data_IF_893716351945
#
_entry.id   IF_893716351945
#
_cell.length_a   1.000
_cell.length_b   1.000
_cell.length_c   1.000
_cell.angle_alpha   90.00
_cell.angle_beta   90.00
_cell.angle_gamma   90.00
#
_symmetry.space_group_name_H-M   'P 1'
#
loop_
_entity.id
_entity.type
_entity.pdbx_description
1 polymer ?
#
# COMPACT_ATOMS: atom_id res chain seq x y z
N UNK A 1 36.36 44.98 19.79
CA UNK A 1 35.61 43.59 20.89
C UNK A 1 36.44 42.93 21.79
N UNK A 2 35.29 42.68 22.75
CA UNK A 2 35.72 41.78 23.39
C UNK A 2 36.96 40.30 23.19
N UNK A 3 38.01 40.04 24.00
CA UNK A 3 38.64 38.89 23.76
C UNK A 3 37.82 37.79 23.57
N UNK A 4 37.49 37.00 22.49
CA UNK A 4 36.56 35.94 22.42
C UNK A 4 35.83 35.85 21.77
N UNK A 5 35.58 36.75 20.94
CA UNK A 5 34.40 37.64 20.40
C UNK A 5 34.96 38.06 18.63
N UNK A 6 34.49 36.69 17.74
CA UNK A 6 34.52 36.79 16.43
C UNK A 6 33.78 37.77 15.78
N UNK A 7 33.95 38.62 14.49
CA UNK A 7 33.40 39.28 14.07
C UNK A 7 32.69 38.54 13.02
N UNK A 8 31.28 38.80 12.54
CA UNK A 8 30.38 37.79 11.57
C UNK A 8 31.06 37.81 10.67
N UNK A 9 31.74 38.95 9.76
CA UNK A 9 32.59 38.56 8.41
C UNK A 9 34.06 37.96 8.81
N UNK A 10 34.58 37.52 9.79
CA UNK A 10 35.75 36.71 9.91
C UNK A 10 35.01 34.97 10.46
N UNK A 11 33.68 34.73 11.14
CA UNK A 11 32.97 33.59 11.34
C UNK A 11 32.57 33.03 9.93
N UNK A 12 32.01 34.29 9.24
CA UNK A 12 31.43 33.50 7.74
C UNK A 12 32.69 33.30 6.83
N UNK A 13 34.03 34.04 6.66
CA UNK A 13 35.28 33.56 5.87
C UNK A 13 35.58 31.90 6.53
N UNK A 14 35.71 31.42 7.69
CA UNK A 14 35.98 30.57 8.61
C UNK A 14 34.98 29.21 7.69
N UNK A 15 33.76 29.83 8.04
CA UNK A 15 32.79 28.63 7.61
C UNK A 15 33.08 28.29 6.07
N UNK A 16 33.10 29.45 4.89
CA UNK A 16 33.29 29.54 3.98
C UNK A 16 34.63 28.70 3.53
N UNK A 17 35.73 28.09 4.42
CA UNK A 17 36.49 28.05 4.05
C UNK A 17 36.50 26.69 4.59
N UNK A 18 35.92 26.67 5.40
CA UNK A 18 35.39 24.98 5.97
C UNK A 18 34.85 24.42 5.31
N UNK A 19 34.12 24.73 3.94
CA UNK A 19 33.07 23.91 3.21
C UNK A 19 31.90 24.62 3.39
N UNK A 20 31.23 24.97 4.25
CA UNK A 20 29.83 25.80 4.87
C UNK A 20 29.07 26.71 4.34
N UNK A 21 29.96 27.18 3.05
CA UNK A 21 29.30 28.57 2.58
C UNK A 21 27.83 28.48 1.92
N UNK A 22 27.24 29.17 2.35
CA UNK A 22 25.58 28.76 1.79
C UNK A 22 25.68 28.63 0.39
N UNK A 23 26.68 28.65 -0.80
CA UNK A 23 26.37 28.22 -1.77
C UNK A 23 26.71 27.27 -2.12
N UNK A 24 27.90 26.53 -1.69
CA UNK A 24 28.33 25.23 -1.22
C UNK A 24 27.55 24.12 -0.62
N UNK A 25 26.99 25.02 0.40
CA UNK A 25 25.63 24.21 1.22
C UNK A 25 24.53 24.03 0.09
N UNK A 26 24.15 24.83 -0.55
CA UNK A 26 23.26 24.58 -1.70
C UNK A 26 23.67 23.83 -2.91
N UNK A 27 24.90 23.72 -3.59
CA UNK A 27 25.67 22.80 -4.26
C UNK A 27 25.22 21.48 -3.63
N UNK A 28 25.62 21.25 -2.06
CA UNK A 28 25.39 19.93 -1.29
C UNK A 28 24.15 19.53 -2.10
N UNK A 29 23.28 20.36 -1.11
CA UNK A 29 21.67 20.21 -1.26
C UNK A 29 21.14 19.67 -2.83
N UNK A 30 21.61 20.45 -3.59
CA UNK A 30 21.47 20.44 -5.12
C UNK A 30 22.18 19.03 -5.92
N UNK A 31 23.61 18.79 -5.29
CA UNK A 31 24.50 17.56 -5.28
C UNK A 31 23.31 16.55 -4.84
N UNK A 32 22.46 16.41 -3.77
CA UNK A 32 21.96 15.32 -3.27
C UNK A 32 20.81 15.22 -3.91
N UNK A 33 20.20 16.26 -4.21
CA UNK A 33 18.90 15.91 -5.06
C UNK A 33 18.96 15.93 -6.34
N UNK A 34 19.87 15.81 -7.01
CA UNK A 34 20.46 16.06 -8.51
C UNK A 34 22.01 14.53 -8.59
N UNK A 35 22.29 14.14 -7.20
CA UNK A 35 22.62 12.68 -7.37
C UNK A 35 21.44 11.69 -7.80
N UNK A 36 21.82 10.99 -8.29
CA UNK A 36 21.16 9.99 -9.17
C UNK A 36 20.56 8.92 -8.22
N UNK A 37 20.40 9.10 -6.99
CA UNK A 37 19.90 8.30 -5.93
C UNK A 37 18.21 7.94 -5.98
N UNK A 38 18.44 6.86 -6.61
CA UNK A 38 16.96 5.69 -6.91
C UNK A 38 15.65 6.17 -6.09
N UNK A 39 14.80 6.46 -6.30
CA UNK A 39 13.85 6.88 -4.64
C UNK A 39 13.38 5.23 -3.61
N UNK A 40 13.97 5.32 -2.88
CA UNK A 40 13.67 3.93 -2.23
C UNK A 40 13.95 4.37 -1.08
N UNK A 41 12.93 4.22 0.46
CA UNK A 41 12.96 4.49 1.66
C UNK A 41 14.14 3.66 2.23
N UNK A 42 14.83 3.97 3.37
CA UNK A 42 15.97 3.50 3.95
C UNK A 42 15.55 1.95 4.59
N UNK A 43 14.27 2.01 4.90
CA UNK A 43 13.13 1.18 5.69
C UNK A 43 12.31 0.48 5.29
N UNK A 44 12.15 -0.92 5.44
CA UNK A 44 10.54 -1.56 5.59
C UNK A 44 9.71 -0.55 5.93
N UNK A 45 8.60 -0.87 5.63
CA UNK A 45 7.81 -0.40 6.22
C UNK A 45 7.09 1.07 6.12
N UNK A 46 8.27 1.73 5.40
CA UNK A 46 8.34 3.37 5.51
C UNK A 46 7.47 3.63 4.81
N UNK A 47 7.76 2.93 3.13
CA UNK A 47 6.14 3.65 2.47
C UNK A 47 5.96 2.29 1.75
N UNK A 48 4.52 1.80 1.43
CA UNK A 48 4.23 1.09 0.54
C UNK A 48 3.58 1.70 -0.97
N UNK A 49 4.01 0.50 -1.79
CA UNK A 49 3.58 1.30 -3.21
C UNK A 49 2.12 0.08 -3.48
N UNK A 50 0.87 0.93 -3.40
CA UNK A 50 -0.33 -0.14 -3.80
C UNK A 50 -0.05 0.36 -5.26
N UNK A 51 -0.61 -0.88 -6.19
CA UNK A 51 -1.07 -1.05 -7.66
C UNK A 51 -2.25 -1.57 -7.95
N UNK A 52 -2.98 -1.63 -8.78
CA UNK A 52 -3.66 -2.48 -9.59
C UNK A 52 -3.73 -3.30 -11.15
N UNK A 53 -3.44 -3.92 -10.89
CA UNK A 53 -3.63 -4.69 -12.41
C UNK A 53 -4.32 -5.72 -12.84
N UNK A 54 -4.54 -5.78 -14.11
CA UNK A 54 -5.46 -6.49 -15.33
C UNK A 54 -4.74 -8.15 -15.15
N UNK A 55 -6.07 -8.76 -14.25
CA UNK A 55 -5.51 -10.26 -14.42
C UNK A 55 -6.14 -11.30 -16.08
N UNK A 56 -6.54 -12.19 -15.70
CA UNK A 56 -6.99 -13.54 -16.71
C UNK A 56 -8.47 -13.15 -16.79
N UNK A 57 -8.95 -13.52 -17.96
CA UNK A 57 -10.61 -13.17 -17.53
C UNK A 57 -10.83 -14.74 -17.22
N UNK A 58 -11.66 -15.40 -15.97
CA UNK A 58 -12.38 -16.02 -15.51
C UNK A 58 -14.19 -16.88 -15.84
N UNK A 59 -14.39 -17.75 -15.65
CA UNK A 59 -15.97 -18.87 -15.59
C UNK A 59 -16.48 -18.18 -15.04
N UNK A 60 -16.70 -16.65 -14.00
CA UNK A 60 -17.02 -16.71 -12.56
C UNK A 60 -18.12 -16.28 -12.61
N UNK A 61 -18.66 -15.66 -13.99
CA UNK A 61 -19.73 -14.55 -13.91
C UNK A 61 -21.16 -15.68 -14.25
N UNK A 62 -22.56 -15.01 -13.72
CA UNK A 62 -23.44 -15.50 -13.67
C UNK A 62 -23.44 -16.49 -15.20
N UNK A 63 -23.96 -17.60 -14.90
CA UNK A 63 -24.19 -18.77 -15.96
C UNK A 63 -22.40 -18.75 -16.93
N UNK A 64 -21.70 -18.95 -16.01
CA UNK A 64 -20.69 -19.04 -16.65
C UNK A 64 -19.69 -18.06 -17.19
N UNK A 65 -20.19 -16.99 -17.29
CA UNK A 65 -19.68 -15.71 -18.22
C UNK A 65 -18.50 -15.40 -17.85
N UNK A 66 -17.72 -15.10 -18.98
CA UNK A 66 -16.11 -14.40 -18.55
C UNK A 66 -16.20 -13.19 -17.81
N UNK A 67 -15.29 -13.60 -16.92
CA UNK A 67 -15.49 -12.38 -15.67
C UNK A 67 -13.53 -11.36 -15.84
N UNK A 68 -13.60 -10.49 -16.17
CA UNK A 68 -12.59 -9.86 -15.64
C UNK A 68 -11.78 -9.75 -14.44
N UNK A 69 -10.59 -10.60 -13.48
CA UNK A 69 -9.92 -10.43 -12.78
C UNK A 69 -8.61 -9.01 -12.54
N UNK A 70 -8.83 -8.89 -11.28
CA UNK A 70 -7.96 -7.66 -10.67
C UNK A 70 -6.84 -8.07 -9.88
N UNK A 71 -5.86 -8.09 -10.23
CA UNK A 71 -4.71 -8.01 -9.17
C UNK A 71 -4.54 -6.64 -8.71
N UNK A 72 -4.68 -6.35 -6.98
CA UNK A 72 -4.15 -5.38 -5.81
C UNK A 72 -2.90 -5.63 -5.62
N UNK A 73 -2.30 -5.28 -5.27
CA UNK A 73 -0.66 -5.37 -4.73
C UNK A 73 -0.53 -3.91 -4.04
N UNK A 74 0.26 -4.39 -3.07
CA UNK A 74 0.88 -4.01 -2.07
C UNK A 74 2.37 -4.39 -1.46
N UNK A 75 3.32 -3.34 -2.18
CA UNK A 75 5.03 -3.40 -2.52
C UNK A 75 5.58 -2.72 -1.39
N UNK A 76 6.72 -3.40 -0.48
CA UNK A 76 6.99 -2.18 0.24
C UNK A 76 8.05 -1.65 -0.45
N UNK A 77 8.24 -0.07 -0.28
CA UNK A 77 9.07 0.44 -1.24
C UNK A 77 10.87 0.20 -0.60
N UNK A 78 11.32 -0.22 0.23
CA UNK A 78 12.43 -0.56 0.66
C UNK A 78 12.77 -1.59 -0.01
N UNK A 79 12.30 -2.47 0.47
CA UNK A 79 12.53 -4.30 0.01
C UNK A 79 11.90 -4.79 -0.91
N UNK A 80 11.28 -3.93 -1.68
CA UNK A 80 10.46 -4.86 -3.27
C UNK A 80 9.45 -6.64 -2.60
N UNK A 81 9.47 -6.06 -1.45
CA UNK A 81 8.31 -7.26 -0.76
C UNK A 81 6.93 -7.32 -1.22
N UNK A 82 6.66 -7.87 -1.74
CA UNK A 82 5.12 -7.62 -1.77
C UNK A 82 4.34 -8.33 -0.84
N UNK A 83 3.81 -7.12 0.26
CA UNK A 83 3.41 -7.98 1.44
C UNK A 83 2.09 -8.76 1.47
N UNK A 84 1.34 -8.15 0.79
CA UNK A 84 -0.05 -8.41 0.28
C UNK A 84 -0.13 -8.11 -1.58
N UNK A 85 -0.92 -9.26 -2.22
CA UNK A 85 -1.04 -9.22 -3.31
C UNK A 85 -2.01 -10.35 -4.07
N UNK A 86 -3.50 -9.93 -4.63
CA UNK A 86 -4.44 -10.59 -4.70
C UNK A 86 -5.33 -10.76 -5.79
N UNK A 87 -5.80 -11.43 -6.40
CA UNK A 87 -7.07 -11.39 -8.04
C UNK A 87 -8.24 -11.45 -6.97
N UNK A 88 -9.04 -9.92 -7.19
CA UNK A 88 -10.36 -10.26 -6.99
C UNK A 88 -11.23 -10.00 -8.23
N UNK A 89 -12.98 -10.38 -8.41
CA UNK A 89 -13.50 -9.99 -8.76
C UNK A 89 -13.95 -9.02 -9.56
N UNK A 90 -13.65 -8.13 -8.85
CA UNK A 90 -14.42 -6.70 -9.06
C UNK A 90 -13.16 -5.86 -9.28
N UNK A 91 -13.47 -4.57 -9.93
CA UNK A 91 -12.50 -3.41 -9.58
C UNK A 91 -12.94 -2.19 -9.02
N UNK A 92 -13.91 -2.58 -8.01
CA UNK A 92 -14.25 -1.34 -6.83
C UNK A 92 -12.96 -1.25 -5.84
N UNK A 93 -13.11 -0.05 -5.18
CA UNK A 93 -12.25 0.63 -4.48
C UNK A 93 -12.08 -0.28 -3.31
N UNK A 94 -13.01 -1.32 -2.83
CA UNK A 94 -12.81 -2.60 -1.64
C UNK A 94 -11.64 -3.54 -1.72
N UNK A 95 -11.41 -3.63 -3.15
CA UNK A 95 -10.23 -4.47 -3.13
C UNK A 95 -8.72 -4.14 -2.55
N UNK A 96 -8.89 -2.50 -3.12
CA UNK A 96 -7.46 -2.45 -2.45
C UNK A 96 -8.00 -1.74 -0.84
N UNK A 97 -8.81 -0.94 -0.40
CA UNK A 97 -9.39 -1.59 0.83
C UNK A 97 -8.47 -3.31 1.80
N UNK A 98 -9.26 -3.63 0.57
CA UNK A 98 -9.40 -5.08 1.58
C UNK A 98 -7.57 -5.46 1.80
N UNK A 99 -6.92 -5.11 0.46
CA UNK A 99 -5.37 -5.39 -0.06
C UNK A 99 -5.02 -4.92 1.53
N UNK A 100 -5.35 -3.43 1.84
CA UNK A 100 -4.21 -2.60 2.71
C UNK A 100 -4.79 -3.26 4.08
N UNK A 101 -5.96 -3.54 4.19
CA UNK A 101 -6.17 -4.25 5.82
C UNK A 101 -5.44 -5.61 5.91
N UNK A 102 -5.06 -6.45 5.21
CA UNK A 102 -4.64 -7.59 5.11
C UNK A 102 -2.53 -6.90 5.19
N UNK A 103 -2.58 -6.10 4.59
CA UNK A 103 -1.23 -5.06 5.08
C UNK A 103 -0.95 -5.51 6.18
N UNK A 104 -1.79 -4.66 7.14
CA UNK A 104 -1.83 -4.07 8.28
C UNK A 104 -2.16 -5.23 9.38
N UNK A 105 -2.54 -6.11 8.55
CA UNK A 105 -2.65 -7.30 9.56
C UNK A 105 -1.61 -8.03 9.58
N UNK A 106 -1.09 -8.75 8.34
CA UNK A 106 0.21 -9.20 8.28
C UNK A 106 1.42 -8.63 8.54
N UNK A 107 1.50 -7.45 8.33
CA UNK A 107 2.89 -6.95 8.81
C UNK A 107 2.19 -5.82 9.91
N UNK A 108 2.11 -5.06 10.42
CA UNK A 108 1.44 -4.19 11.15
C UNK A 108 1.45 -2.68 10.09
N UNK A 109 1.46 -1.80 11.84
CA UNK A 109 1.72 -0.56 11.00
C UNK A 109 2.38 -0.06 9.57
N UNK A 110 2.44 0.74 8.48
CA UNK A 110 3.27 1.71 8.19
C UNK A 110 2.96 2.78 8.67
N UNK A 111 4.44 3.67 7.98
CA UNK A 111 4.32 5.07 7.94
C UNK A 111 3.40 5.89 6.52
N UNK A 112 3.40 5.35 5.68
CA UNK A 112 2.95 5.73 4.45
C UNK A 112 2.86 4.92 3.54
N UNK A 113 1.82 5.14 2.57
CA UNK A 113 1.25 4.39 1.02
C UNK A 113 1.20 5.81 0.23
N UNK A 114 1.44 4.91 -0.97
CA UNK A 114 1.11 5.72 -2.11
C UNK A 114 0.65 5.12 -3.65
N UNK A 115 -0.62 5.26 -4.24
CA UNK A 115 -0.30 5.06 -5.72
C UNK A 115 -0.21 5.57 -6.67
N UNK A 116 0.12 4.86 -7.14
CA UNK A 116 0.28 5.69 -9.05
C UNK A 116 -0.53 6.00 -10.19
N UNK A 117 -0.81 7.12 -10.71
CA UNK A 117 -2.06 8.33 -10.78
C UNK A 117 -2.89 7.41 -11.70
N UNK A 118 -3.52 6.61 -11.38
CA UNK A 118 -4.96 6.16 -11.70
C UNK A 118 -6.00 7.26 -10.15
N UNK A 119 -5.57 8.62 -10.77
CA UNK A 119 -6.64 9.37 -9.62
C UNK A 119 -8.28 8.93 -8.79
N UNK A 120 -8.57 7.62 -9.74
CA UNK A 120 -10.02 7.07 -9.02
C UNK A 120 -9.39 6.44 -8.07
N UNK A 121 -8.67 5.76 -7.58
CA UNK A 121 -8.62 4.72 -7.11
C UNK A 121 -8.12 5.09 -5.25
N UNK A 122 -7.97 6.46 -4.89
CA UNK A 122 -8.00 6.82 -3.37
C UNK A 122 -9.53 7.04 -2.66
N UNK A 123 -10.03 5.93 -2.93
CA UNK A 123 -11.17 6.04 -1.78
C UNK A 123 -11.29 6.82 -0.71
N UNK A 124 -12.46 7.54 -0.71
CA UNK A 124 -12.57 8.63 0.56
C UNK A 124 -12.58 7.69 1.82
N UNK A 125 -12.87 6.37 1.99
CA UNK A 125 -12.99 5.22 2.34
C UNK A 125 -11.83 4.89 3.26
N UNK A 126 -10.90 4.40 2.45
CA UNK A 126 -9.48 3.87 2.45
C UNK A 126 -8.34 5.36 3.07
N UNK A 127 -8.42 6.71 2.62
CA UNK A 127 -7.92 7.67 3.35
C UNK A 127 -8.83 7.61 4.81
N UNK A 128 -9.91 6.90 5.62
CA UNK A 128 -10.28 7.20 6.48
C UNK A 128 -9.74 6.54 7.45
N UNK A 129 -9.93 5.00 6.82
CA UNK A 129 -9.81 3.82 7.18
C UNK A 129 -8.20 3.87 8.02
N UNK A 130 -7.28 3.89 6.93
CA UNK A 130 -5.35 4.40 7.25
C UNK A 130 -5.41 5.71 7.91
N UNK A 131 -6.47 6.79 8.19
CA UNK A 131 -6.09 7.80 8.89
C UNK A 131 -6.25 7.50 10.56
N UNK A 132 -7.85 6.47 10.54
CA UNK A 132 -7.89 6.43 11.88
C UNK A 132 -6.81 5.14 12.66
N UNK A 133 -5.69 4.21 11.88
CA UNK A 133 -4.63 3.25 12.34
C UNK A 133 -3.65 5.02 12.24
N UNK A 134 -3.49 5.85 12.07
CA UNK A 134 -2.68 7.15 11.81
C UNK A 134 -1.09 6.84 10.30
N UNK A 135 -1.49 5.89 9.29
CA UNK A 135 -1.06 6.18 8.08
C UNK A 135 -1.74 6.85 7.59
N UNK A 136 -0.49 7.19 7.01
CA UNK A 136 -0.55 8.37 5.67
C UNK A 136 -0.94 7.79 4.05
N UNK A 137 -1.81 8.45 3.82
CA UNK A 137 -1.87 8.53 2.44
C UNK A 137 -0.85 9.92 1.51
N UNK A 138 0.30 9.51 1.08
CA UNK A 138 0.83 10.63 -0.05
C UNK A 138 0.87 10.46 -1.33
N UNK A 139 0.50 11.28 -2.09
CA UNK A 139 0.58 11.53 -3.51
C UNK A 139 2.18 11.05 -3.77
N UNK A 140 1.78 10.16 -5.58
CA UNK A 140 2.80 9.73 -6.17
C UNK A 140 3.90 10.81 -6.27
N UNK A 141 5.04 10.99 -5.88
CA UNK A 141 6.08 12.02 -6.69
C UNK A 141 5.99 12.38 -8.04
N UNK A 142 5.26 14.13 -8.01
CA UNK A 142 5.33 14.41 -9.14
C UNK A 142 6.65 14.87 -9.73
N UNK A 143 6.88 13.95 -10.86
CA UNK A 143 8.48 14.05 -11.65
C UNK A 143 9.81 12.96 -11.54
N UNK A 144 9.57 11.99 -11.48
CA UNK A 144 10.34 11.37 -11.64
C UNK A 144 10.05 9.56 -11.78
N UNK A 145 10.64 9.53 -13.29
CA UNK A 145 9.84 8.16 -13.96
C UNK A 145 10.65 6.89 -13.05
N UNK A 146 11.90 7.32 -12.10
CA UNK A 146 12.21 6.37 -11.32
C UNK A 146 11.19 5.78 -10.27
N UNK A 147 10.35 6.53 -9.60
CA UNK A 147 9.23 5.94 -8.72
C UNK A 147 8.30 5.06 -9.34
N UNK A 148 8.56 5.13 -10.34
CA UNK A 148 6.93 4.41 -11.46
C UNK A 148 8.10 2.76 -12.14
N UNK A 149 9.18 3.04 -11.99
CA UNK A 149 9.76 1.95 -12.69
C UNK A 149 9.68 0.20 -11.53
N UNK A 150 9.26 0.32 -10.25
CA UNK A 150 8.94 -0.72 -9.04
C UNK A 150 8.04 -1.37 -9.49
N UNK A 151 6.70 -0.49 -9.40
CA UNK A 151 5.62 -1.08 -9.93
C UNK A 151 5.65 -1.33 -11.78
N UNK A 152 6.57 -1.00 -12.23
CA UNK A 152 6.39 -1.59 -13.70
C UNK A 152 7.06 -2.78 -14.06
N UNK A 153 8.23 -3.13 -13.31
CA UNK A 153 9.58 -3.99 -13.09
C UNK A 153 8.07 -5.61 -12.41
N UNK A 154 7.59 -4.92 -11.17
CA UNK A 154 6.72 -5.59 -11.01
C UNK A 154 5.29 -6.27 -11.94
N UNK A 155 5.29 -5.00 -12.52
CA UNK A 155 3.77 -5.47 -14.17
C UNK A 155 4.53 -6.57 -14.82
N UNK A 156 5.84 -6.54 -15.36
CA UNK A 156 6.41 -7.47 -16.27
C UNK A 156 6.54 -9.14 -15.43
N UNK A 157 6.80 -8.93 -14.34
CA UNK A 157 6.92 -10.01 -13.65
C UNK A 157 5.42 -10.89 -12.77
N UNK A 158 4.25 -10.05 -13.27
CA UNK A 158 2.76 -10.42 -12.99
C UNK A 158 2.47 -11.14 -15.18
N UNK A 159 2.61 -10.26 -15.34
CA UNK A 159 2.95 -10.86 -16.73
C UNK A 159 3.25 -12.07 -17.41
N UNK A 160 4.21 -12.29 -16.91
CA UNK A 160 5.03 -13.47 -16.65
C UNK A 160 4.09 -14.49 -15.83
N UNK A 161 3.52 -14.43 -14.77
CA UNK A 161 2.70 -15.53 -14.23
C UNK A 161 1.30 -15.57 -14.93
N UNK A 162 0.86 -14.33 -15.84
CA UNK A 162 -0.33 -14.58 -16.29
C UNK A 162 -0.67 -14.86 -17.39
N UNK A 163 1.18 -15.34 -18.49
CA UNK A 163 0.80 -16.17 -19.50
C UNK A 163 1.04 -17.65 -19.04
N UNK A 164 1.35 -18.06 -17.91
CA UNK A 164 1.60 -19.70 -17.44
C UNK A 164 0.28 -19.84 -17.03
N UNK A 165 -0.01 -18.75 -16.09
CA UNK A 165 -1.41 -19.13 -15.25
C UNK A 165 -3.26 -19.44 -16.71
N UNK A 166 -2.72 -18.36 -18.01
CA UNK A 166 -3.42 -19.06 -19.00
C UNK A 166 -3.31 -20.36 -19.46
N UNK A 167 -2.08 -20.62 -19.77
CA UNK A 167 -1.85 -22.35 -19.95
C UNK A 167 -2.60 -23.33 -19.30
N UNK A 168 -2.21 -22.87 -17.84
CA UNK A 168 -2.96 -24.04 -16.97
C UNK A 168 -4.57 -23.95 -16.95
N UNK A 169 -5.35 -23.41 -17.66
CA UNK A 169 -6.32 -23.00 -17.91
C UNK A 169 -7.46 -23.35 -16.35
N UNK A 170 -6.73 -22.03 -15.62
CA UNK A 170 -7.31 -22.02 -14.13
C UNK A 170 -8.63 -21.48 -14.64
N UNK A 171 -9.75 -21.75 -13.93
CA UNK A 171 -11.17 -21.69 -13.86
C UNK A 171 -11.82 -20.76 -12.69
N UNK A 172 -11.62 -21.05 -11.50
CA UNK A 172 -11.90 -19.98 -10.50
C UNK A 172 -11.18 -18.84 -9.80
N UNK A 173 -11.16 -18.18 -8.60
CA UNK A 173 -10.64 -17.28 -8.34
C UNK A 173 -9.55 -17.63 -7.43
N UNK A 174 -10.23 -18.51 -6.28
CA UNK A 174 -9.46 -19.40 -5.74
C UNK A 174 -8.23 -20.01 -6.25
N UNK A 175 -7.64 -20.64 -7.18
CA UNK A 175 -7.04 -21.17 -8.15
C UNK A 175 -6.26 -20.32 -8.37
N UNK A 176 -6.88 -19.41 -8.91
CA UNK A 176 -5.27 -18.20 -9.31
C UNK A 176 -5.10 -17.87 -8.02
N UNK A 177 -5.43 -17.21 -7.07
CA UNK A 177 -4.59 -16.72 -6.13
C UNK A 177 -3.97 -17.79 -5.24
N UNK A 178 -4.36 -19.04 -5.38
CA UNK A 178 -3.10 -20.64 -4.65
C UNK A 178 -1.82 -20.42 -5.50
N UNK A 179 -2.21 -20.15 -6.47
CA UNK A 179 -0.70 -20.27 -7.85
C UNK A 179 -0.23 -19.17 -7.95
N UNK A 180 -1.10 -17.74 -7.29
CA UNK A 180 -0.28 -16.78 -7.31
C UNK A 180 0.79 -16.55 -6.34
N UNK A 181 0.30 -16.82 -5.07
CA UNK A 181 0.53 -16.80 -3.81
C UNK A 181 1.51 -18.35 -4.09
N UNK A 182 1.44 -19.08 -4.44
CA UNK A 182 2.83 -20.02 -4.46
C UNK A 182 3.54 -19.07 -5.77
N UNK A 183 3.88 -18.78 -6.36
CA UNK A 183 4.52 -18.00 -7.51
C UNK A 183 5.47 -16.98 -6.55
N UNK A 184 4.67 -16.06 -5.61
CA UNK A 184 5.21 -14.92 -5.16
C UNK A 184 6.63 -15.18 -4.10
N UNK A 185 5.70 -16.43 -3.11
CA UNK A 185 6.65 -16.92 -2.27
C UNK A 185 7.83 -18.03 -2.75
N UNK A 186 7.67 -18.68 -3.61
CA UNK A 186 8.77 -19.52 -4.44
C UNK A 186 9.66 -18.89 -5.29
N UNK A 187 9.00 -18.00 -6.39
CA UNK A 187 9.86 -17.45 -7.67
C UNK A 187 10.38 -15.39 -6.95
N UNK A 188 9.04 -15.03 -6.40
CA UNK A 188 9.09 -13.55 -6.62
C UNK A 188 10.08 -13.15 -5.18
N UNK A 189 9.81 -13.44 -4.37
CA UNK A 189 10.36 -13.18 -2.84
C UNK A 189 11.66 -13.89 -2.95
N UNK A 190 12.08 -14.79 -4.06
CA UNK A 190 13.43 -15.71 -3.68
C UNK A 190 14.48 -15.61 -4.78
N UNK A 191 13.51 -14.64 -5.63
CA UNK A 191 14.40 -14.57 -6.73
C UNK A 191 15.31 -12.97 -6.22
N UNK A 192 16.92 -13.03 -6.55
CA UNK A 192 16.97 -11.68 -6.77
C UNK A 192 16.66 -10.43 -7.42
N UNK A 193 16.63 -9.30 -7.14
CA UNK A 193 16.79 -7.89 -7.70
C UNK A 193 17.12 -7.52 -8.24
N UNK A 194 17.39 -6.48 -9.19
CA UNK A 194 18.23 -5.54 -9.83
C UNK A 194 17.89 -4.42 -9.45
N UNK A 195 16.86 -3.87 -8.60
CA UNK A 195 16.37 -2.68 -8.18
C UNK A 195 16.54 -2.25 -6.50
N UNK A 196 17.12 -3.57 -6.20
CA UNK A 196 17.53 -3.75 -5.02
C UNK A 196 19.49 -3.48 -4.95
N UNK A 197 19.79 -4.66 -5.53
CA UNK A 197 21.61 -4.15 -6.20
C UNK A 197 21.43 -2.67 -6.61
N UNK A 198 21.15 -2.05 -7.31
CA UNK A 198 21.20 -0.49 -7.92
C UNK A 198 21.37 0.31 -6.59
N UNK A 199 20.15 0.21 -5.82
CA UNK A 199 20.36 0.73 -4.46
C UNK A 199 21.09 1.13 -3.96
N UNK A 200 21.86 0.28 -3.58
CA UNK A 200 22.70 -0.15 -2.46
C UNK A 200 24.36 0.35 -3.53
N UNK A 201 24.68 -0.30 -4.79
CA UNK A 201 25.79 0.51 -5.46
C UNK A 201 25.25 1.84 -5.20
N UNK A 202 24.43 2.64 -5.42
CA UNK A 202 23.61 3.78 -5.67
C UNK A 202 24.57 4.38 -4.00
N UNK A 203 24.56 3.97 -3.24
CA UNK A 203 25.04 4.25 -1.90
C UNK A 203 26.80 3.82 -1.35
N UNK A 204 27.33 3.44 -2.49
CA UNK A 204 28.39 3.16 -2.33
C UNK A 204 28.58 1.42 -1.70
N UNK A 205 27.77 0.97 -0.98
CA UNK A 205 27.99 0.08 -0.27
C UNK A 205 27.77 -1.88 -1.07
N UNK A 206 28.81 -2.06 -0.91
CA UNK A 206 28.91 -3.19 -1.45
C UNK A 206 28.00 -4.90 -1.51
N UNK A 207 27.82 -4.96 -2.67
CA UNK A 207 26.54 -5.76 -2.96
C UNK A 207 26.93 -7.41 -3.50
N UNK A 208 26.37 -8.11 -3.14
CA UNK A 208 26.97 -9.95 -3.14
C UNK A 208 26.56 -10.19 -4.42
N UNK A 209 27.78 -11.04 -5.14
CA UNK A 209 27.22 -11.23 -6.06
C UNK A 209 26.53 -12.00 -6.96
N UNK A 210 26.00 -12.84 -5.95
CA UNK A 210 24.74 -13.31 -6.09
C UNK A 210 23.11 -12.72 -5.94
N UNK A 211 23.30 -11.31 -5.52
CA UNK A 211 22.67 -9.84 -5.31
C UNK A 211 21.83 -10.28 -4.27
N UNK A 212 20.51 -9.78 -4.01
CA UNK A 212 20.06 -9.61 -2.81
C UNK A 212 18.47 -9.80 -3.23
N UNK A 213 17.81 -10.80 -2.66
CA UNK A 213 16.49 -11.20 -2.76
C UNK A 213 15.14 -10.30 -2.13
N UNK A 214 14.07 -10.24 -2.20
CA UNK A 214 13.15 -9.16 -1.67
C UNK A 214 12.72 -9.79 0.02
N UNK A 215 12.84 -11.20 0.27
CA UNK A 215 12.92 -11.83 1.42
C UNK A 215 14.01 -11.58 1.97
N UNK A 216 14.91 -11.75 1.77
CA UNK A 216 16.28 -11.00 2.31
C UNK A 216 16.39 -10.14 2.98
N UNK A 217 16.20 -8.86 1.44
CA UNK A 217 16.20 -7.64 2.42
C UNK A 217 15.27 -7.14 3.56
N UNK A 218 13.31 -7.93 3.10
CA UNK A 218 12.78 -7.72 4.26
C UNK A 218 13.48 -8.35 5.44
N UNK A 219 13.60 -9.51 5.88
CA UNK A 219 14.01 -10.26 6.70
C UNK A 219 15.45 -9.47 7.67
N UNK A 220 16.39 -8.83 6.89
CA UNK A 220 17.53 -8.26 7.34
C UNK A 220 17.41 -6.91 8.07
N UNK A 221 17.03 -6.19 7.28
CA UNK A 221 16.07 -4.68 7.85
C UNK A 221 16.34 -4.69 9.28
N UNK A 222 16.44 -3.86 10.28
CA UNK A 222 16.64 -3.91 11.70
C UNK A 222 15.10 -3.24 12.49
N UNK A 223 14.63 -2.39 11.77
CA UNK A 223 13.35 -2.12 12.05
C UNK A 223 12.01 -2.78 12.63
N UNK A 224 12.19 -2.72 13.93
CA UNK A 224 10.72 -3.59 13.92
C UNK A 224 9.79 -2.82 13.71
N UNK A 225 8.41 -4.73 13.64
CA UNK A 225 6.97 -3.92 12.72
C UNK A 225 6.53 -3.84 13.96
N UNK A 226 5.61 -3.22 13.81
CA UNK A 226 4.31 -2.44 15.12
C UNK A 226 3.10 -3.16 14.28
N UNK A 227 2.52 -4.25 15.41
CA UNK A 227 0.99 -4.77 15.15
C UNK A 227 0.37 -4.14 16.02
N UNK A 228 -1.04 -3.88 15.28
CA UNK A 228 -2.17 -3.41 16.07
C UNK A 228 -3.06 -4.43 16.56
N UNK A 229 -3.88 -4.24 17.69
CA UNK A 229 -5.18 -5.04 17.59
C UNK A 229 -6.06 -5.23 16.51
N UNK A 230 -6.23 -6.56 16.35
CA UNK A 230 -7.03 -7.05 15.16
C UNK A 230 -8.65 -6.44 15.66
N UNK A 231 -9.44 -6.17 16.19
CA UNK A 231 -10.46 -5.27 16.53
C UNK A 231 -10.26 -3.53 16.20
N UNK A 232 -8.85 -3.34 16.79
CA UNK A 232 -8.84 -1.86 16.09
C UNK A 232 -8.94 -1.63 14.51
N UNK A 233 -8.14 -2.97 13.61
CA UNK A 233 -7.86 -2.63 12.60
C UNK A 233 -9.25 -3.38 11.97
N UNK A 234 -10.15 -4.08 12.18
CA UNK A 234 -11.36 -4.14 11.80
C UNK A 234 -12.29 -3.02 12.67
N UNK A 235 -12.88 -2.03 13.09
CA UNK A 235 -12.76 -1.02 12.97
C UNK A 235 -12.59 0.01 11.86
N UNK A 236 -11.49 0.12 12.23
CA UNK A 236 -11.34 1.32 11.38
C UNK A 236 -11.43 0.68 9.51
N UNK A 237 -11.36 -0.55 9.34
CA UNK A 237 -11.82 -0.57 7.71
C UNK A 237 -13.66 -0.70 7.83
N UNK A 238 -14.61 -0.82 8.26
CA UNK A 238 -15.91 -1.13 8.63
C UNK A 238 -16.14 0.50 7.73
N UNK A 239 -17.21 0.28 6.97
CA UNK A 239 -17.85 1.48 6.48
C UNK A 239 -19.05 1.68 7.12
N UNK A 240 -19.58 3.48 7.56
CA UNK A 240 -20.10 3.66 8.37
C UNK A 240 -21.28 4.39 7.65
N UNK A 241 -22.83 4.06 7.90
CA UNK A 241 -23.93 4.68 6.95
C UNK A 241 -24.90 5.00 7.77
N UNK A 242 -25.53 6.34 7.55
CA UNK A 242 -26.93 6.27 8.67
C UNK A 242 -28.42 5.71 7.78
N UNK A 243 -29.05 5.07 8.78
CA UNK A 243 -30.46 4.41 8.28
C UNK A 243 -31.57 5.05 9.17
N UNK A 244 -32.86 5.57 8.32
CA UNK A 244 -33.78 5.69 9.64
C UNK A 244 -34.70 4.17 9.08
N UNK A 245 -35.03 3.75 10.11
CA UNK A 245 -35.81 2.49 11.07
C UNK A 245 -37.01 3.02 10.34
N UNK A 246 -37.68 1.95 9.87
CA UNK A 246 -38.91 2.11 9.21
C UNK A 246 -40.36 1.51 10.43
N UNK A 247 -41.31 1.93 9.88
CA UNK A 247 -42.38 1.47 10.73
C UNK A 247 -42.42 -0.12 11.10
N UNK A 248 -41.91 -1.15 10.27
CA UNK A 248 -41.76 -2.44 10.53
C UNK A 248 -40.71 -2.84 11.07
N UNK A 249 -40.10 -1.70 11.69
CA UNK A 249 -38.84 -1.93 12.90
C UNK A 249 -37.62 -2.27 11.70
N UNK A 250 -37.74 -2.03 10.56
CA UNK A 250 -36.39 -2.16 9.64
C UNK A 250 -35.97 -0.95 9.34
N UNK A 251 -34.58 -1.55 8.43
CA UNK A 251 -33.83 -0.37 7.25
C UNK A 251 -33.61 -1.54 6.06
N UNK A 252 -33.30 -0.19 5.36
CA UNK A 252 -33.40 -0.83 3.94
C UNK A 252 -31.61 -0.71 3.91
N UNK A 253 -31.19 -1.14 2.62
CA UNK A 253 -29.45 -1.11 2.31
C UNK A 253 -29.34 -2.16 1.22
N UNK A 254 -28.80 -1.87 0.32
CA UNK A 254 -28.08 -2.38 -0.69
C UNK A 254 -29.35 -3.09 -1.45
N UNK A 255 -30.55 -2.75 -1.48
CA UNK A 255 -32.04 -3.55 -1.74
C UNK A 255 -32.49 -4.51 -0.97
N UNK A 256 -31.54 -4.71 -0.14
CA UNK A 256 -31.82 -5.90 0.92
C UNK A 256 -32.87 -5.18 2.35
N UNK A 257 -33.86 -5.67 3.27
CA UNK A 257 -34.28 -5.20 4.37
C UNK A 257 -33.52 -6.05 5.63
N UNK A 258 -32.87 -5.45 6.51
CA UNK A 258 -32.35 -6.19 7.35
C UNK A 258 -33.57 -5.45 9.16
N UNK A 259 -34.25 -6.89 9.54
CA UNK A 259 -34.71 -6.33 11.00
C UNK A 259 -34.24 -5.43 12.28
N UNK A 260 -34.67 -4.85 12.78
CA UNK A 260 -33.90 -4.02 13.79
C UNK A 260 -34.81 -4.63 15.29
N UNK A 261 -34.61 -3.50 16.43
CA UNK A 261 -35.19 -3.54 17.47
C UNK A 261 -37.00 -2.54 16.95
N UNK A 262 -38.04 -3.15 17.87
CA UNK A 262 -39.33 -2.03 17.68
C UNK A 262 -39.30 -0.92 17.97
N UNK A 263 -37.81 -0.77 19.12
CA UNK A 263 -38.24 0.31 19.94
C UNK A 263 -36.80 1.13 19.03
N UNK A 264 -36.69 1.25 18.27
CA UNK A 264 -35.84 1.93 17.21
C UNK A 264 -36.65 2.53 16.06
N UNK A 265 -37.99 2.10 15.76
CA UNK A 265 -38.68 2.74 15.22
C UNK A 265 -38.56 4.47 15.12
N UNK A 266 -38.22 4.49 13.83
CA UNK A 266 -38.48 6.27 13.89
C UNK A 266 -37.22 6.99 14.04
N UNK A 267 -36.11 6.17 14.63
CA UNK A 267 -34.79 6.76 15.21
C UNK A 267 -34.01 6.69 13.96
N UNK A 268 -32.82 7.44 13.81
CA UNK A 268 -31.82 7.31 12.96
C UNK A 268 -30.63 6.65 13.46
N UNK A 269 -30.22 5.55 13.42
CA UNK A 269 -29.37 4.07 13.42
C UNK A 269 -28.49 4.72 12.48
N UNK A 270 -27.12 4.16 12.87
CA UNK A 270 -25.75 3.71 12.42
C UNK A 270 -25.32 2.45 12.08
N UNK A 271 -25.17 2.13 10.58
CA UNK A 271 -24.57 0.67 10.38
C UNK A 271 -23.46 1.13 9.96
N UNK A 272 -22.59 -0.49 10.60
CA UNK A 272 -21.50 -0.96 10.36
C UNK A 272 -21.47 -1.48 9.40
N UNK A 273 -20.69 -1.96 8.38
CA UNK A 273 -20.12 -2.76 7.36
C UNK A 273 -18.59 -3.24 6.76
N UNK A 274 -18.32 -4.34 6.69
CA UNK A 274 -17.23 -5.11 6.06
C UNK A 274 -17.78 -4.69 4.34
N UNK A 275 -16.96 -4.21 3.68
CA UNK A 275 -17.28 -3.64 2.06
C UNK A 275 -16.97 -4.95 1.20
N UNK A 276 -16.21 -6.34 2.16
CA UNK A 276 -16.30 -7.08 1.18
C UNK A 276 -17.56 -8.08 1.55
N UNK A 277 -18.29 -7.88 2.72
CA UNK A 277 -19.46 -8.58 2.99
C UNK A 277 -20.38 -8.12 3.72
N UNK A 278 -20.82 -7.03 2.56
CA UNK A 278 -21.82 -5.87 2.69
C UNK A 278 -23.22 -6.71 3.41
N UNK A 279 -23.56 -7.45 3.17
CA UNK A 279 -24.84 -8.36 3.24
C UNK A 279 -24.73 -8.59 4.86
N UNK A 280 -23.79 -8.55 5.33
CA UNK A 280 -23.66 -8.32 7.21
C UNK A 280 -23.58 -6.74 7.54
N UNK A 281 -24.54 -6.32 8.56
CA UNK A 281 -24.56 -5.59 8.91
C UNK A 281 -24.58 -5.04 10.60
N UNK A 282 -23.54 -4.21 11.23
CA UNK A 282 -23.91 -4.34 12.71
C UNK A 282 -24.83 -2.80 12.67
N UNK A 283 -25.45 -2.54 13.81
CA UNK A 283 -26.44 -2.01 13.68
C UNK A 283 -26.26 -1.14 15.21
N UNK A 284 -25.97 0.45 14.81
CA UNK A 284 -25.67 0.98 16.51
C UNK A 284 -26.60 1.87 16.74
N UNK A 285 -27.29 2.05 17.85
CA UNK A 285 -27.65 3.70 18.27
C UNK A 285 -27.31 4.54 19.39
N UNK A 286 -26.91 5.78 19.36
CA UNK A 286 -26.45 6.15 20.62
C UNK A 286 -27.12 6.41 22.01
N UNK A 287 -28.69 6.20 21.58
CA UNK A 287 -29.51 6.12 22.78
C UNK A 287 -29.80 5.01 23.75
#
# INVERSE_FOLDING_TARGET
>A
MAPGVLKRSTMERYLYKAGFGVRQMQMYNDARKSSSKRFCKPHRMMLIQGDIKYGIKLPIGRNGAMVQTYLSSAIDDHSRYVIQSEFYASQEESIVEDTFRKVVLKAGKFDACYFDNGSQYIAKQLKLSLGKLGITIRHAPRASGKSKGKCEKFHQVVDSYLREAKAHQIRTLEQLNQYWEIFLEEYYHKKPHEGIREYYESLGSPVPAQGITPMQEWGRDSRPLTFLDTGVVAEAFLHHETRLVDKGACISFQGRKYETKPSLIGCKVEISYDPMSPEVVRVSYPG
#
